data_IF_905402772939
#
_entry.id   IF_905402772939
#
_cell.length_a   1.000
_cell.length_b   1.000
_cell.length_c   1.000
_cell.angle_alpha   90.00
_cell.angle_beta   90.00
_cell.angle_gamma   90.00
#
_symmetry.space_group_name_H-M   'P 1'
#
loop_
_entity.id
_entity.type
_entity.pdbx_description
1 polymer ?
#
# COMPACT_ATOMS: atom_id res chain seq x y z
N UNK A 1 -0.30 -17.20 9.25
CA UNK A 1 -0.36 -16.18 8.97
C UNK A 1 -1.01 -15.71 9.06
N UNK A 2 -0.73 -14.19 9.00
CA UNK A 2 -2.29 -12.57 9.37
C UNK A 2 -2.20 -12.07 7.86
N UNK A 3 -3.16 -11.37 8.39
CA UNK A 3 -3.93 -10.84 6.86
C UNK A 3 -4.13 -9.25 6.67
N UNK A 4 -4.46 -8.80 6.07
CA UNK A 4 -4.96 -7.28 5.82
C UNK A 4 -5.67 -7.63 5.15
N UNK A 5 -7.11 -5.87 4.91
CA UNK A 5 -8.19 -5.96 3.54
C UNK A 5 -7.60 -4.62 3.42
N UNK A 6 -7.04 -4.45 1.73
CA UNK A 6 -6.76 -3.12 1.65
C UNK A 6 -8.34 -2.48 0.93
N UNK A 7 -9.00 -1.66 1.15
CA UNK A 7 -10.00 -1.18 0.89
C UNK A 7 -10.19 0.10 -0.19
N UNK A 8 -10.64 -0.02 -1.22
CA UNK A 8 -10.39 0.91 -2.95
C UNK A 8 -11.57 0.98 -2.69
N UNK A 9 -12.20 2.18 -3.95
CA UNK A 9 -13.08 2.35 -4.20
C UNK A 9 -13.67 1.74 -5.84
N UNK A 10 -12.22 0.75 -5.73
CA UNK A 10 -13.52 -0.29 -7.01
C UNK A 10 -13.52 -1.95 -6.01
N UNK A 11 -13.31 -1.78 -4.97
CA UNK A 11 -13.28 -3.14 -4.04
C UNK A 11 -12.41 -3.23 -2.92
N UNK A 12 -12.71 -4.87 -2.41
CA UNK A 12 -11.48 -4.66 -1.42
C UNK A 12 -10.32 -6.04 -1.65
N UNK A 13 -9.27 -5.70 -1.48
CA UNK A 13 -8.67 -6.64 -1.64
C UNK A 13 -8.05 -7.29 -0.16
N UNK A 14 -8.32 -8.68 -0.25
CA UNK A 14 -7.47 -9.83 1.10
C UNK A 14 -5.77 -10.03 1.11
N UNK A 15 -5.15 -9.37 1.34
CA UNK A 15 -3.77 -9.95 1.43
C UNK A 15 -3.26 -10.65 2.64
N UNK A 16 -2.78 -12.10 2.44
CA UNK A 16 -1.96 -12.52 3.24
C UNK A 16 -0.98 -12.86 3.47
N UNK A 17 0.03 -12.78 4.49
CA UNK A 17 1.62 -12.46 4.69
C UNK A 17 2.52 -13.44 5.41
N UNK A 18 3.46 -13.38 4.76
CA UNK A 18 4.66 -14.35 4.92
C UNK A 18 5.05 -14.04 5.92
N UNK A 19 4.72 -13.92 7.34
CA UNK A 19 5.11 -13.38 8.52
C UNK A 19 6.55 -14.27 8.96
N UNK A 20 6.95 -15.66 8.53
CA UNK A 20 7.80 -16.25 8.71
C UNK A 20 9.29 -15.51 7.75
N UNK A 21 8.67 -15.61 6.42
CA UNK A 21 9.85 -15.32 5.53
C UNK A 21 9.99 -14.05 5.19
N UNK A 22 9.40 -12.59 5.57
CA UNK A 22 9.70 -12.05 6.02
C UNK A 22 9.37 -11.05 6.78
N UNK A 23 9.62 -11.27 7.83
CA UNK A 23 9.02 -10.41 9.25
C UNK A 23 9.17 -8.97 9.56
N UNK A 24 10.52 -8.85 9.14
CA UNK A 24 10.15 -7.03 9.32
C UNK A 24 9.78 -6.28 8.36
N UNK A 25 9.85 -6.85 6.98
CA UNK A 25 8.43 -6.01 5.97
C UNK A 25 7.18 -5.70 6.40
N UNK A 26 6.34 -7.13 6.93
CA UNK A 26 5.28 -7.53 7.23
C UNK A 26 4.97 -6.59 8.66
N UNK A 27 6.10 -6.62 9.57
CA UNK A 27 5.56 -5.64 11.16
C UNK A 27 5.94 -4.39 10.58
N UNK A 28 6.25 -3.76 9.40
CA UNK A 28 6.03 -2.08 8.90
C UNK A 28 5.01 -1.96 8.50
N UNK A 29 4.76 -2.82 7.65
CA UNK A 29 3.30 -2.88 6.67
C UNK A 29 2.66 -2.73 7.46
N UNK A 30 2.03 -3.68 8.67
CA UNK A 30 1.23 -3.42 9.15
C UNK A 30 1.17 -2.16 10.45
N UNK A 31 2.68 -1.76 10.98
CA UNK A 31 2.73 -0.55 11.70
C UNK A 31 1.98 0.37 10.82
N UNK A 32 2.33 0.68 9.62
CA UNK A 32 2.45 1.92 8.56
C UNK A 32 0.90 1.96 8.85
N UNK A 33 0.05 0.63 8.27
CA UNK A 33 -0.92 0.27 7.90
C UNK A 33 -2.38 1.01 9.24
N UNK A 34 -1.40 0.33 10.54
CA UNK A 34 -2.32 0.68 12.02
C UNK A 34 -2.46 1.97 11.81
N UNK A 35 -1.18 3.00 11.76
CA UNK A 35 -1.09 4.24 11.70
C UNK A 35 -2.04 4.89 10.24
N UNK A 36 -2.73 4.71 9.59
CA UNK A 36 -3.21 5.07 8.98
C UNK A 36 -2.61 5.43 7.55
N UNK A 37 -1.52 5.16 7.17
CA UNK A 37 -0.50 5.85 6.33
C UNK A 37 -1.03 5.92 5.09
N UNK A 38 -1.70 4.27 4.81
CA UNK A 38 -1.98 4.28 3.36
C UNK A 38 -3.13 4.79 2.83
N UNK A 39 -4.27 5.53 4.38
CA UNK A 39 -5.08 6.03 4.18
C UNK A 39 -5.26 7.43 2.86
N UNK A 40 -5.94 7.41 2.00
CA UNK A 40 -6.11 8.09 0.51
C UNK A 40 -4.84 8.55 0.33
N UNK A 41 -4.09 7.11 -0.15
CA UNK A 41 -2.87 6.83 -0.83
C UNK A 41 -3.61 5.99 -2.68
N UNK A 42 -3.51 6.88 -3.77
CA UNK A 42 -3.80 6.42 -4.85
C UNK A 42 -2.89 5.03 -5.53
N UNK A 43 -2.90 4.48 -6.35
CA UNK A 43 -2.43 3.57 -7.01
C UNK A 43 -1.60 4.21 -8.46
N UNK A 44 -0.67 4.79 -7.74
CA UNK A 44 -0.29 5.88 -9.08
C UNK A 44 0.05 5.06 -10.61
N UNK A 45 0.54 4.09 -10.14
CA UNK A 45 1.19 3.46 -11.00
C UNK A 45 0.14 1.96 -11.37
N UNK A 46 0.21 2.07 -12.36
CA UNK A 46 -1.15 1.10 -13.39
C UNK A 46 -0.37 0.35 -14.83
N UNK A 47 0.16 -0.72 -14.66
CA UNK A 47 0.61 -1.45 -16.01
C UNK A 47 -0.28 -2.75 -16.29
N UNK A 48 -0.96 -2.88 -17.56
CA UNK A 48 -1.74 -4.28 -17.84
C UNK A 48 -0.43 -5.07 -17.81
N UNK A 49 -0.92 -6.31 -17.58
CA UNK A 49 -0.38 -7.44 -17.49
C UNK A 49 1.35 -7.92 -16.83
N UNK A 50 1.29 -7.01 -15.62
CA UNK A 50 2.50 -6.77 -15.02
C UNK A 50 1.99 -6.18 -13.34
N UNK A 51 1.62 -4.93 -13.11
CA UNK A 51 1.31 -4.72 -11.73
C UNK A 51 0.96 -3.47 -11.48
N UNK A 52 0.61 -3.44 -10.56
CA UNK A 52 -0.01 -2.16 -10.10
C UNK A 52 0.74 -1.61 -8.45
N UNK A 53 1.12 -0.27 -8.42
CA UNK A 53 2.23 0.15 -7.32
C UNK A 53 1.21 1.24 -6.44
N UNK A 54 1.25 1.34 -5.52
CA UNK A 54 0.53 2.43 -4.26
C UNK A 54 1.83 2.73 -3.29
N UNK A 55 1.57 3.14 -2.22
CA UNK A 55 2.28 3.28 -1.16
C UNK A 55 2.96 4.45 -1.03
N UNK A 56 2.59 5.74 -1.91
CA UNK A 56 3.65 7.02 -2.26
C UNK A 56 2.69 8.16 -1.25
N UNK A 57 2.97 8.56 -0.24
CA UNK A 57 2.67 9.72 0.16
C UNK A 57 2.58 10.95 -0.55
N UNK A 58 3.08 10.84 -1.69
CA UNK A 58 2.42 12.02 -2.98
C UNK A 58 1.47 11.46 -3.80
N UNK A 59 0.78 10.64 -3.42
CA UNK A 59 -0.49 10.24 -4.69
C UNK A 59 -1.35 10.53 -3.57
N UNK A 60 -0.93 10.96 -2.64
CA UNK A 60 -2.56 11.74 -1.74
C UNK A 60 -2.97 12.74 -2.25
N UNK A 61 -4.57 13.03 -2.28
CA UNK A 61 -5.42 14.29 -2.80
C UNK A 61 -4.40 15.89 -1.84
N UNK A 62 -4.04 16.40 -3.06
CA UNK A 62 -3.58 18.30 -2.37
C UNK A 62 -2.36 17.89 -2.20
N UNK A 63 -1.48 16.84 -2.37
CA UNK A 63 0.25 16.37 -2.33
C UNK A 63 0.88 17.45 -3.70
N UNK A 64 1.93 18.10 -2.99
CA UNK A 64 2.71 18.49 -4.61
C UNK A 64 4.07 18.02 -5.17
N UNK A 65 4.17 16.49 -4.07
CA UNK A 65 5.43 15.77 -4.92
C UNK A 65 5.10 14.86 -5.77
N UNK A 66 6.05 14.31 -6.60
CA UNK A 66 6.21 13.66 -7.32
C UNK A 66 5.81 12.53 -7.11
N UNK A 67 4.50 11.43 -7.40
CA UNK A 67 4.21 10.42 -6.87
C UNK A 67 5.39 8.97 -7.91
N UNK A 68 5.27 8.54 -6.99
CA UNK A 68 6.10 7.25 -6.98
C UNK A 68 7.72 7.36 -7.14
N UNK A 69 8.07 8.51 -6.06
CA UNK A 69 9.55 8.71 -5.63
C UNK A 69 10.33 7.89 -4.09
N UNK A 70 9.02 7.37 -3.82
CA UNK A 70 8.86 6.76 -2.35
C UNK A 70 8.62 7.34 -1.43
N UNK A 71 8.12 6.71 -0.31
CA UNK A 71 8.16 7.52 1.31
C UNK A 71 9.31 6.32 2.04
#
# INVERSE_FOLDING_TARGET
MSKAIIKTEKGDMTVEFYDVDAPNTVANFKKLASEGFYDGVAFHRVIPDFVIQGGCPNSKDGASGMAGTGG
#
